data_IF_531907752236
#
_entry.id   IF_531907752236
#
_cell.length_a   1.000
_cell.length_b   1.000
_cell.length_c   1.000
_cell.angle_alpha   90.00
_cell.angle_beta   90.00
_cell.angle_gamma   90.00
#
_symmetry.space_group_name_H-M   'P 1'
#
loop_
_entity.id
_entity.type
_entity.pdbx_description
1 polymer ?
#
# COMPACT_ATOMS: atom_id res chain seq x y z
N UNK A 1 2.30 15.64 4.75
CA UNK A 1 1.84 14.72 3.75
C UNK A 1 0.76 14.29 2.76
N UNK A 2 0.83 14.43 1.73
CA UNK A 2 0.12 14.57 0.77
C UNK A 2 0.24 13.13 0.09
N UNK A 3 -0.84 13.00 -0.60
CA UNK A 3 -1.06 11.55 -0.99
C UNK A 3 0.33 11.33 -2.64
N UNK A 4 0.68 12.84 -3.01
CA UNK A 4 1.75 12.41 -4.29
C UNK A 4 2.57 12.02 -3.49
N UNK A 5 3.09 12.61 -2.31
CA UNK A 5 4.34 12.39 -1.56
C UNK A 5 4.35 11.06 -1.32
N UNK A 6 3.38 10.56 -0.89
CA UNK A 6 3.16 9.12 0.15
C UNK A 6 3.00 8.35 -1.55
N UNK A 7 2.79 8.28 -2.29
CA UNK A 7 2.45 7.66 -3.77
C UNK A 7 4.23 7.37 -4.18
N UNK A 8 4.58 8.52 -4.50
CA UNK A 8 6.31 8.36 -4.45
C UNK A 8 6.70 7.67 -3.90
N UNK A 9 6.99 7.72 -2.28
CA UNK A 9 7.72 6.35 -1.29
C UNK A 9 7.22 5.35 -1.91
N UNK A 10 6.08 4.98 -2.02
CA UNK A 10 5.58 3.33 -1.73
C UNK A 10 6.41 3.25 -3.69
N UNK A 11 6.04 3.91 -4.56
CA UNK A 11 6.49 3.43 -5.95
C UNK A 11 8.21 3.18 -5.70
N UNK A 12 9.19 4.01 -4.54
CA UNK A 12 10.32 3.86 -5.05
C UNK A 12 10.38 2.63 -3.91
N UNK A 13 9.89 2.23 -3.26
CA UNK A 13 10.00 1.15 -2.28
C UNK A 13 9.28 0.11 -2.86
N UNK A 14 8.70 -0.25 -3.55
CA UNK A 14 8.22 -1.11 -4.78
C UNK A 14 9.34 -1.08 -5.30
N UNK A 15 9.58 -0.82 -6.10
CA UNK A 15 9.99 -0.57 -7.35
C UNK A 15 11.64 -1.02 -6.93
N UNK A 16 11.94 -0.77 -5.89
CA UNK A 16 13.68 -0.64 -5.38
C UNK A 16 13.81 -2.37 -5.31
N UNK A 17 12.92 -3.28 -4.98
CA UNK A 17 12.69 -4.69 -4.91
C UNK A 17 13.04 -5.16 -5.43
N UNK A 18 13.18 -5.04 -6.87
CA UNK A 18 13.14 -5.14 -8.41
C UNK A 18 12.26 -6.60 -8.54
N UNK A 19 11.08 -6.92 -7.88
CA UNK A 19 10.39 -7.63 -8.28
C UNK A 19 8.93 -7.58 -8.79
N UNK A 20 8.55 -6.13 -8.77
CA UNK A 20 6.92 -5.86 -9.34
C UNK A 20 7.13 -5.58 -10.82
N UNK A 21 6.63 -6.05 -11.10
CA UNK A 21 5.90 -5.58 -12.48
C UNK A 21 5.30 -4.63 -12.91
N UNK A 22 4.27 -4.64 -11.65
CA UNK A 22 3.34 -3.17 -12.34
C UNK A 22 2.83 -2.85 -10.87
N UNK A 23 2.13 -1.71 -10.75
CA UNK A 23 1.95 -1.40 -9.53
C UNK A 23 0.90 0.02 -9.87
N UNK A 24 -0.06 0.07 -8.84
CA UNK A 24 -0.92 0.84 -9.29
C UNK A 24 -1.13 1.15 -7.75
N UNK A 25 -1.45 2.69 -7.44
CA UNK A 25 -1.90 3.50 -6.06
C UNK A 25 -2.94 3.82 -6.29
N UNK A 26 -4.13 3.59 -5.34
CA UNK A 26 -5.21 4.66 -5.31
C UNK A 26 -5.92 4.87 -3.66
N UNK A 27 -5.99 6.00 -3.68
CA UNK A 27 -6.27 6.74 -2.59
C UNK A 27 -7.82 6.36 -2.32
N UNK A 28 -8.31 5.99 -1.40
CA UNK A 28 -10.02 5.67 -0.79
C UNK A 28 -9.97 6.06 0.16
N UNK A 29 -9.46 7.61 0.85
CA UNK A 29 -9.72 8.07 1.52
C UNK A 29 -10.94 9.01 1.97
N UNK A 30 -11.17 9.16 0.84
CA UNK A 30 -12.88 9.49 0.49
C UNK A 30 -14.20 8.92 1.16
N UNK A 31 -14.07 7.46 0.86
CA UNK A 31 -14.66 6.41 1.27
C UNK A 31 -15.35 6.52 3.10
N UNK A 32 -14.21 7.27 3.73
CA UNK A 32 -14.43 6.91 5.06
C UNK A 32 -14.50 8.08 5.89
N UNK A 33 -14.35 9.50 5.00
CA UNK A 33 -14.54 11.08 5.63
C UNK A 33 -15.78 10.86 6.48
N UNK A 34 -16.60 10.15 6.51
CA UNK A 34 -17.54 10.32 7.59
C UNK A 34 -17.95 9.22 9.16
N UNK A 35 -16.53 8.41 9.10
CA UNK A 35 -15.98 7.49 9.93
C UNK A 35 -15.58 8.29 11.21
N UNK A 36 -16.80 7.91 12.41
CA UNK A 36 -16.21 8.51 13.98
C UNK A 36 -14.54 8.65 13.96
N UNK A 37 -14.16 7.13 13.58
CA UNK A 37 -12.79 6.83 14.25
C UNK A 37 -11.96 7.10 13.17
N UNK A 38 -12.38 7.71 11.81
CA UNK A 38 -11.43 8.01 11.05
C UNK A 38 -10.23 8.95 11.37
N UNK A 39 -9.04 8.81 11.13
CA UNK A 39 -7.82 9.68 11.47
C UNK A 39 -7.65 10.38 10.23
N UNK A 40 -8.05 11.70 9.60
CA UNK A 40 -7.82 12.61 8.64
C UNK A 40 -6.45 12.69 8.53
N UNK A 41 -5.56 12.59 8.83
CA UNK A 41 -4.41 12.65 8.81
C UNK A 41 -3.52 11.15 7.80
N UNK A 42 -4.64 10.37 7.96
CA UNK A 42 -4.03 9.33 7.51
C UNK A 42 -4.30 8.50 6.51
N UNK A 43 -4.37 8.09 5.31
CA UNK A 43 -4.81 7.46 4.26
C UNK A 43 -5.45 6.23 4.35
N UNK A 44 -6.30 5.84 3.18
CA UNK A 44 -7.00 4.46 2.91
C UNK A 44 -6.37 4.28 1.82
N UNK A 45 -5.48 3.36 1.52
CA UNK A 45 -4.81 2.88 0.50
C UNK A 45 -5.47 1.48 -0.44
N UNK A 46 -5.66 1.36 -1.58
CA UNK A 46 -5.97 0.11 -2.51
C UNK A 46 -4.46 0.20 -3.23
N UNK A 47 -3.93 -0.88 -3.38
CA UNK A 47 -2.61 -0.93 -4.22
C UNK A 47 -3.03 -2.13 -5.10
N UNK A 48 -3.04 -1.87 -6.63
CA UNK A 48 -3.29 -3.24 -7.40
C UNK A 48 -1.59 -3.51 -8.02
N UNK A 49 -0.96 -4.82 -7.48
CA UNK A 49 0.21 -5.40 -7.90
C UNK A 49 0.29 -6.42 -9.14
N UNK A 50 1.05 -6.28 -9.98
CA UNK A 50 1.72 -7.85 -10.69
C UNK A 50 2.95 -8.19 -9.91
N UNK A 51 3.16 -9.14 -9.84
CA UNK A 51 4.69 -9.89 -9.57
C UNK A 51 4.67 -11.03 -9.34
N UNK A 52 4.96 -12.17 -10.29
CA UNK A 52 5.17 -13.14 -10.36
C UNK A 52 5.71 -13.75 -8.75
N UNK A 53 6.96 -12.79 -8.44
CA UNK A 53 7.78 -13.43 -6.96
C UNK A 53 6.57 -13.50 -6.31
N UNK A 54 5.48 -12.80 -5.91
CA UNK A 54 4.27 -12.48 -5.10
C UNK A 54 3.60 -13.53 -5.05
N UNK A 55 3.21 -13.52 -6.18
CA UNK A 55 2.55 -14.45 -7.02
C UNK A 55 2.41 -16.10 -6.23
N UNK A 56 3.84 -16.46 -5.98
CA UNK A 56 4.15 -17.58 -6.21
C UNK A 56 4.39 -17.78 -4.88
N UNK A 57 4.69 -16.56 -3.71
CA UNK A 57 4.09 -17.05 -2.25
C UNK A 57 2.44 -17.49 -1.64
N UNK A 58 2.78 -17.73 -0.70
CA UNK A 58 0.93 -17.64 -0.39
C UNK A 58 0.80 -16.39 0.01
N UNK A 59 -0.67 -16.18 0.10
CA UNK A 59 -1.09 -15.08 0.65
C UNK A 59 -0.51 -14.73 1.63
N UNK A 60 -0.85 -15.15 3.15
CA UNK A 60 0.35 -14.90 4.22
C UNK A 60 1.61 -13.95 3.99
N UNK A 61 2.45 -15.35 3.27
CA UNK A 61 3.98 -14.69 3.04
C UNK A 61 3.90 -13.22 2.00
N UNK A 62 3.26 -12.99 1.22
CA UNK A 62 3.26 -11.59 0.29
C UNK A 62 2.71 -11.04 1.37
N UNK A 63 1.47 -11.16 2.04
CA UNK A 63 0.91 -10.14 2.77
C UNK A 63 2.46 -9.51 3.52
N UNK A 64 2.87 -10.39 3.99
CA UNK A 64 3.93 -10.22 5.54
C UNK A 64 5.16 -9.42 4.65
N UNK A 65 5.21 -9.68 3.73
CA UNK A 65 6.57 -9.49 2.39
C UNK A 65 6.27 -7.72 2.50
N UNK A 66 4.67 -7.55 2.54
CA UNK A 66 4.01 -5.92 1.92
C UNK A 66 4.31 -5.06 2.84
N UNK A 67 4.10 -6.08 4.26
CA UNK A 67 3.34 -4.87 5.46
C UNK A 67 5.25 -5.02 6.24
N UNK A 68 5.88 -5.47 5.59
CA UNK A 68 7.21 -5.21 6.52
C UNK A 68 7.84 -4.22 5.33
N UNK A 69 7.64 -4.35 4.29
CA UNK A 69 8.37 -3.32 3.46
C UNK A 69 8.07 -2.08 3.72
N UNK A 70 6.43 -1.75 3.82
CA UNK A 70 5.85 -0.39 4.25
C UNK A 70 5.78 -0.14 6.00
N UNK A 71 6.32 -0.77 6.73
CA UNK A 71 6.39 -0.74 8.07
C UNK A 71 6.36 0.72 8.70
N UNK A 72 6.97 1.50 8.30
CA UNK A 72 7.42 2.69 8.42
C UNK A 72 5.82 3.75 8.18
N UNK A 73 5.99 3.60 6.95
CA UNK A 73 4.72 4.03 6.50
C UNK A 73 3.30 3.92 6.78
N UNK A 74 3.06 2.41 7.21
CA UNK A 74 1.67 1.84 7.78
C UNK A 74 1.41 2.46 9.27
N UNK A 75 2.39 2.90 10.23
CA UNK A 75 2.57 2.87 11.47
C UNK A 75 2.00 4.79 11.41
N UNK A 76 2.95 5.64 10.64
CA UNK A 76 2.66 7.13 10.26
C UNK A 76 1.54 8.23 9.51
N UNK A 77 1.39 7.28 8.15
CA UNK A 77 0.55 7.83 7.15
C UNK A 77 -0.61 6.85 6.57
N UNK A 78 -0.27 6.05 6.53
CA UNK A 78 -1.88 4.77 6.21
C UNK A 78 -2.16 4.04 7.33
N UNK A 79 -3.42 4.21 6.93
CA UNK A 79 -4.94 4.14 7.97
C UNK A 79 -5.37 2.64 7.58
N UNK A 80 -5.39 1.86 6.71
CA UNK A 80 -5.87 0.86 5.60
C UNK A 80 -5.05 0.52 4.60
N UNK A 81 -4.84 -0.72 4.57
CA UNK A 81 -3.73 -0.91 3.12
C UNK A 81 -4.89 -1.45 3.03
N UNK A 82 -5.53 -2.15 1.39
CA UNK A 82 -5.81 -3.25 0.77
C UNK A 82 -5.01 -3.33 -0.23
N UNK A 83 -4.89 -4.77 -0.63
CA UNK A 83 -3.59 -5.12 -1.77
C UNK A 83 -4.85 -6.38 -2.87
N UNK A 84 -4.61 -5.86 -3.73
CA UNK A 84 -5.15 -6.36 -4.87
C UNK A 84 -3.66 -7.14 -5.90
N UNK A 85 -3.91 -8.47 -6.20
CA UNK A 85 -3.33 -8.71 -7.05
C UNK A 85 -3.41 -8.90 -8.64
N UNK A 86 -2.55 -8.43 -9.69
CA UNK A 86 -3.41 -8.50 -10.98
C UNK A 86 -2.68 -8.94 -11.75
#
# INVERSE_FOLDING_TARGET
>A
MDINQLSEILKKKFFDTKIIEYLEIEDKSYLHKSHINNDPSKFHIKLKIKSKALENMTRVESNKFIYRLLNKEMKNYIHSLQILFI
#
